data_IF_884559867009
#
_entry.id   IF_884559867009
#
_cell.length_a   1.000
_cell.length_b   1.000
_cell.length_c   1.000
_cell.angle_alpha   90.00
_cell.angle_beta   90.00
_cell.angle_gamma   90.00
#
_symmetry.space_group_name_H-M   'P 1'
#
loop_
_entity.id
_entity.type
_entity.pdbx_description
1 polymer ?
#
# COMPACT_ATOMS: atom_id res chain seq x y z
N UNK A 1 -5.55 -15.27 0.51
CA UNK A 1 -5.88 -15.47 -0.39
C UNK A 1 -5.73 -13.84 -1.26
N UNK A 2 -5.07 -14.54 -2.35
CA UNK A 2 -4.76 -13.61 -3.84
C UNK A 2 -5.77 -14.05 -4.79
N UNK A 3 -6.86 -13.38 -4.88
CA UNK A 3 -8.25 -13.08 -5.52
C UNK A 3 -7.63 -12.91 -6.98
N UNK A 4 -7.69 -14.13 -8.29
CA UNK A 4 -7.27 -14.13 -9.31
C UNK A 4 -8.55 -13.98 -10.34
N UNK A 5 -8.47 -12.82 -11.04
CA UNK A 5 -9.15 -12.44 -11.64
C UNK A 5 -9.22 -12.46 -13.45
N UNK A 6 -9.98 -13.68 -14.02
CA UNK A 6 -10.18 -13.90 -15.97
C UNK A 6 -10.16 -12.67 -16.05
N UNK A 7 -9.50 -12.05 -17.05
CA UNK A 7 -9.69 -10.94 -18.01
C UNK A 7 -9.93 -11.76 -19.17
N UNK A 8 -11.20 -11.02 -19.88
CA UNK A 8 -11.79 -11.80 -20.85
C UNK A 8 -11.08 -10.78 -22.44
N UNK A 9 -9.98 -10.91 -22.60
CA UNK A 9 -9.26 -10.21 -23.39
C UNK A 9 -8.32 -10.66 -24.61
N UNK A 10 -8.25 -11.02 -25.92
CA UNK A 10 -7.19 -11.33 -26.62
C UNK A 10 -6.20 -9.97 -26.88
N UNK A 11 -5.90 -8.96 -26.36
CA UNK A 11 -5.14 -7.71 -26.89
C UNK A 11 -4.07 -7.89 -25.66
N UNK A 12 -2.50 -8.59 -25.82
CA UNK A 12 -1.56 -8.07 -25.27
C UNK A 12 -1.10 -6.12 -24.62
N UNK A 13 -1.80 -5.24 -25.47
CA UNK A 13 -1.71 -4.15 -25.10
C UNK A 13 -2.01 -4.18 -24.12
N UNK A 14 -3.72 -3.91 -24.24
CA UNK A 14 -4.68 -3.50 -22.90
C UNK A 14 -3.72 -4.29 -21.45
N UNK A 15 -3.15 -5.28 -21.95
CA UNK A 15 -2.76 -6.03 -20.40
C UNK A 15 -1.24 -5.29 -20.13
N UNK A 16 -0.67 -4.86 -20.75
CA UNK A 16 0.89 -4.11 -20.14
C UNK A 16 0.19 -2.99 -19.86
N UNK A 17 -0.84 -2.28 -20.42
CA UNK A 17 -1.66 -0.87 -19.78
C UNK A 17 -1.80 -1.26 -19.05
N UNK A 18 -2.22 -1.98 -18.05
CA UNK A 18 -3.15 -2.26 -16.81
C UNK A 18 -1.76 -2.83 -15.80
N UNK A 19 -0.89 -3.39 -16.49
CA UNK A 19 -0.05 -3.41 -15.37
C UNK A 19 0.75 -2.39 -15.23
N UNK A 20 1.15 -1.60 -15.82
CA UNK A 20 1.68 -0.22 -15.75
C UNK A 20 0.93 0.25 -14.53
N UNK A 21 -0.45 1.10 -15.19
CA UNK A 21 -1.37 1.49 -14.16
C UNK A 21 -1.40 0.92 -12.73
N UNK A 22 -1.41 -0.17 -12.48
CA UNK A 22 -1.45 -0.95 -10.90
C UNK A 22 -0.05 -0.63 -10.78
N UNK A 23 0.74 -0.75 -11.56
CA UNK A 23 2.32 -0.50 -10.65
C UNK A 23 2.52 0.62 -10.18
N UNK A 24 1.91 2.12 -10.97
CA UNK A 24 1.66 3.01 -10.81
C UNK A 24 1.33 2.92 -9.46
N UNK A 25 -0.14 2.50 -8.99
CA UNK A 25 -0.86 3.13 -8.11
C UNK A 25 0.13 2.70 -6.85
N UNK A 26 0.14 1.17 -6.94
CA UNK A 26 0.89 0.25 -6.08
C UNK A 26 2.34 1.30 -5.23
N UNK A 27 3.09 1.90 -6.33
CA UNK A 27 4.08 2.74 -5.85
C UNK A 27 3.48 3.70 -5.20
N UNK A 28 2.97 4.34 -5.64
CA UNK A 28 2.47 5.71 -5.26
C UNK A 28 1.51 5.33 -3.71
N UNK A 29 0.89 4.37 -3.95
CA UNK A 29 0.20 4.14 -2.56
C UNK A 29 1.60 3.40 -1.31
N UNK A 30 2.62 3.18 -1.47
CA UNK A 30 3.69 2.95 -0.84
C UNK A 30 4.09 4.20 -0.16
N UNK A 31 4.25 4.97 -0.85
CA UNK A 31 5.01 6.42 -1.08
C UNK A 31 3.80 7.00 -0.11
N UNK A 32 2.63 7.31 -0.37
CA UNK A 32 1.81 7.95 0.47
C UNK A 32 1.05 7.05 2.25
N UNK A 33 1.64 5.73 2.21
CA UNK A 33 1.62 5.73 3.49
C UNK A 33 3.34 5.77 4.44
N UNK A 34 4.40 5.91 3.71
CA UNK A 34 5.86 5.90 4.35
C UNK A 34 5.56 7.31 4.42
N UNK A 35 5.00 8.31 3.77
CA UNK A 35 4.87 9.98 3.92
C UNK A 35 4.00 10.29 4.85
N UNK A 36 3.20 9.39 5.66
CA UNK A 36 2.51 9.60 6.81
C UNK A 36 2.69 8.49 8.09
N UNK A 37 4.33 8.21 7.79
CA UNK A 37 5.24 7.43 8.87
C UNK A 37 5.65 8.61 10.60
N UNK A 38 5.18 8.31 11.21
CA UNK A 38 5.88 9.23 12.64
C UNK A 38 6.88 8.09 13.27
N UNK A 39 7.60 8.40 14.44
CA UNK A 39 8.42 7.75 14.78
C UNK A 39 8.06 8.16 16.21
N UNK A 40 7.90 7.03 16.87
CA UNK A 40 7.95 6.78 18.39
C UNK A 40 9.19 6.45 19.37
N UNK A 41 9.55 7.32 20.10
CA UNK A 41 10.48 6.43 20.99
C UNK A 41 10.50 5.82 21.73
N UNK A 42 11.02 4.79 22.49
CA UNK A 42 10.81 4.15 23.48
C UNK A 42 12.16 3.43 23.95
N UNK A 43 11.74 3.45 25.04
CA UNK A 43 12.87 3.21 26.14
C UNK A 43 12.76 1.31 26.20
N UNK A 44 13.99 0.86 25.56
CA UNK A 44 14.30 -0.65 25.15
C UNK A 44 13.68 -1.34 27.05
N UNK A 45 13.20 -2.23 27.33
CA UNK A 45 13.23 -2.66 28.56
C UNK A 45 15.11 -2.93 29.29
N UNK A 46 14.85 -2.69 30.24
CA UNK A 46 16.50 -3.87 30.87
C UNK A 46 17.51 -3.27 30.17
N UNK A 47 17.57 -2.35 29.04
CA UNK A 47 18.54 -1.28 28.47
C UNK A 47 18.68 -0.56 28.87
N UNK A 48 20.34 0.44 28.48
CA UNK A 48 19.99 2.26 28.59
C UNK A 48 20.02 2.64 27.00
N UNK A 49 19.02 2.18 26.53
CA UNK A 49 18.72 2.05 25.20
C UNK A 49 17.58 2.44 24.41
N UNK A 50 17.05 3.71 23.34
CA UNK A 50 15.85 3.79 22.67
C UNK A 50 15.91 3.44 21.55
N UNK A 51 14.93 2.99 21.02
CA UNK A 51 14.46 2.39 19.82
C UNK A 51 12.82 3.47 18.68
N UNK A 52 13.32 3.65 18.12
CA UNK A 52 12.55 4.45 17.51
C UNK A 52 11.51 3.33 16.64
N UNK A 53 10.32 3.82 17.13
CA UNK A 53 8.81 2.66 16.41
C UNK A 53 8.15 3.62 15.17
N UNK A 54 7.99 2.84 13.82
CA UNK A 54 7.56 3.87 12.91
C UNK A 54 5.64 3.67 13.35
N UNK A 55 5.03 4.54 12.76
CA UNK A 55 3.63 4.64 12.91
C UNK A 55 2.80 5.33 11.64
N UNK A 56 2.48 4.45 11.01
CA UNK A 56 2.21 5.24 9.79
C UNK A 56 0.46 4.98 10.04
N UNK A 57 -0.45 6.10 8.79
CA UNK A 57 -1.82 5.77 8.91
C UNK A 57 -2.21 5.35 8.42
N UNK A 58 -2.92 4.60 9.07
CA UNK A 58 -4.48 3.03 8.64
C UNK A 58 -5.39 3.08 8.88
N UNK A 59 -5.84 4.77 9.41
CA UNK A 59 -7.20 4.40 9.83
C UNK A 59 -8.35 4.35 8.51
N UNK A 60 -9.34 4.44 8.83
CA UNK A 60 -10.25 4.19 7.57
C UNK A 60 -10.40 5.60 6.82
N UNK A 61 -10.19 7.01 7.65
CA UNK A 61 -10.67 7.89 6.53
C UNK A 61 -9.42 8.00 5.79
N UNK A 62 -8.55 7.77 6.08
CA UNK A 62 -6.59 7.74 5.21
C UNK A 62 -7.48 6.54 4.35
N UNK A 63 -7.61 5.53 4.33
CA UNK A 63 -7.80 4.04 3.35
C UNK A 63 -8.90 4.82 1.98
N UNK A 64 -9.88 5.36 2.15
CA UNK A 64 -10.76 6.11 1.42
C UNK A 64 -10.23 7.34 0.62
N UNK A 65 -9.66 8.27 1.61
CA UNK A 65 -9.01 9.76 0.90
C UNK A 65 -7.78 8.90 -0.06
N UNK A 66 -7.25 8.09 0.06
CA UNK A 66 -6.37 7.35 -0.90
C UNK A 66 -6.99 6.58 -1.96
N UNK A 67 -8.00 5.59 -1.44
CA UNK A 67 -8.88 4.97 -2.18
C UNK A 67 -9.98 6.18 -3.61
N UNK A 68 -10.32 7.27 -3.20
CA UNK A 68 -10.93 8.31 -3.57
C UNK A 68 -10.10 8.97 -4.72
N UNK A 69 -8.87 9.25 -4.46
CA UNK A 69 -7.52 9.91 -4.71
C UNK A 69 -7.13 8.90 -6.35
N UNK A 70 -7.25 7.89 -5.85
CA UNK A 70 -6.51 6.63 -7.14
C UNK A 70 -7.61 6.37 -7.82
N UNK A 71 -8.91 5.84 -7.71
CA UNK A 71 -10.12 6.18 -8.43
C UNK A 71 -10.16 7.16 -9.39
N UNK A 72 -9.93 8.68 -9.02
CA UNK A 72 -10.18 9.72 -10.28
C UNK A 72 -9.35 9.42 -11.34
N UNK A 73 -9.55 9.58 -12.22
CA UNK A 73 -9.22 9.30 -13.66
C UNK A 73 -8.22 7.49 -13.85
N UNK A 74 -9.16 6.43 -13.27
CA UNK A 74 -8.88 5.33 -13.37
C UNK A 74 -9.80 4.78 -14.52
N UNK A 75 -9.43 4.67 -15.59
CA UNK A 75 -10.04 3.63 -17.01
C UNK A 75 -10.14 1.92 -16.46
N UNK A 76 -9.87 1.34 -15.49
CA UNK A 76 -9.55 0.09 -15.41
C UNK A 76 -10.82 -0.44 -14.63
N UNK A 77 -11.00 -1.63 -14.25
CA UNK A 77 -12.20 -1.87 -13.01
C UNK A 77 -11.46 -1.61 -11.73
N UNK A 78 -12.42 -0.87 -10.94
CA UNK A 78 -12.09 -0.42 -9.69
C UNK A 78 -11.61 -1.42 -9.04
N UNK A 79 -11.97 -2.57 -8.91
CA UNK A 79 -10.86 -3.64 -7.67
C UNK A 79 -9.47 -3.77 -8.07
N UNK A 80 -8.95 -3.14 -9.05
CA UNK A 80 -7.67 -2.94 -9.05
C UNK A 80 -7.04 -2.42 -8.30
N UNK A 81 -7.47 -1.09 -8.50
CA UNK A 81 -7.04 -0.12 -7.46
C UNK A 81 -7.56 -0.67 -5.58
N UNK A 82 -8.49 -1.32 -5.54
CA UNK A 82 -8.37 -1.35 -4.08
C UNK A 82 -7.51 -3.25 -3.80
N UNK A 83 -7.39 -3.60 -4.94
CA UNK A 83 -6.06 -4.92 -4.70
C UNK A 83 -4.45 -4.22 -4.72
N UNK A 84 -4.64 -2.96 -5.20
CA UNK A 84 -3.09 -2.50 -4.89
C UNK A 84 -3.02 -1.79 -3.85
N UNK A 85 -4.05 -0.79 -2.92
CA UNK A 85 -4.31 -0.55 -1.85
C UNK A 85 -3.73 -1.57 -0.90
N UNK A 86 -4.52 -2.75 -0.92
CA UNK A 86 -4.39 -3.82 -0.19
C UNK A 86 -3.06 -4.12 0.25
N UNK A 87 -2.29 -4.86 -1.04
CA UNK A 87 -1.21 -4.82 -1.15
C UNK A 87 -0.02 -3.94 -0.20
N UNK A 88 0.22 -3.10 -0.81
CA UNK A 88 0.69 -1.56 -0.54
C UNK A 88 0.71 -1.70 0.93
N UNK A 89 -0.58 -2.12 1.69
CA UNK A 89 -0.69 -2.05 3.67
C UNK A 89 0.37 -3.00 3.79
N UNK A 90 -0.23 -4.07 2.72
CA UNK A 90 0.72 -5.52 3.62
C UNK A 90 2.09 -5.38 3.36
N UNK A 91 2.68 -4.51 2.16
CA UNK A 91 4.00 -4.78 2.19
C UNK A 91 4.40 -4.20 3.64
N UNK A 92 3.52 -2.72 3.76
CA UNK A 92 4.23 -1.81 5.11
C UNK A 92 4.21 -2.34 6.09
N UNK A 93 2.81 -3.45 6.22
CA UNK A 93 3.01 -3.67 7.45
C UNK A 93 4.07 -5.55 7.59
N UNK A 94 4.26 -6.02 6.90
CA UNK A 94 5.76 -6.45 7.05
C UNK A 94 6.94 -5.80 6.82
N UNK A 95 7.02 -4.60 6.57
CA UNK A 95 8.28 -4.07 6.88
C UNK A 95 8.44 -3.78 8.10
N UNK A 96 7.38 -3.11 8.61
CA UNK A 96 7.10 -3.19 10.15
C UNK A 96 7.36 -3.43 10.63
N UNK A 97 7.11 -4.51 10.98
CA UNK A 97 7.20 -6.05 11.56
C UNK A 97 8.78 -7.18 11.42
N UNK A 98 9.44 -6.17 10.38
CA UNK A 98 10.78 -6.90 10.10
C UNK A 98 11.53 -5.65 10.77
N UNK A 99 11.35 -4.64 10.67
CA UNK A 99 11.91 -3.18 11.31
C UNK A 99 11.70 -3.34 13.24
N UNK A 100 11.02 -3.86 13.80
CA UNK A 100 10.96 -4.16 15.13
C UNK A 100 11.00 -5.49 15.44
N UNK A 101 11.59 -6.14 14.82
CA UNK A 101 11.84 -7.74 14.87
C UNK A 101 13.49 -7.24 15.73
#
# INVERSE_FOLDING_TARGET
MLRVYSLKHDKREEIEGLLRAYNEILNATIQDIWSSVRWKQIKIKGKNQFRLLPLYRKDNQFRKCLRDRYLKGWIYAAHWVDSALKTAFSIMDSWKKNYVK
#
